data_IF_074567171042
#
_entry.id   IF_074567171042
#
_cell.length_a   1.000
_cell.length_b   1.000
_cell.length_c   1.000
_cell.angle_alpha   90.00
_cell.angle_beta   90.00
_cell.angle_gamma   90.00
#
_symmetry.space_group_name_H-M   'P 1'
#
loop_
_entity.id
_entity.type
_entity.pdbx_description
1 polymer ?
#
# COMPACT_ATOMS: atom_id res chain seq x y z
N UNK A 1 -14.99 29.89 -8.41
CA UNK A 1 -13.47 28.95 -8.42
C UNK A 1 -13.66 27.92 -8.54
N UNK A 2 -13.75 27.36 -9.52
CA UNK A 2 -13.49 26.10 -9.39
C UNK A 2 -12.22 25.16 -8.48
N UNK A 3 -12.71 24.10 -7.51
CA UNK A 3 -12.08 23.78 -6.57
C UNK A 3 -11.06 22.88 -7.41
N UNK A 4 -9.86 23.59 -7.57
CA UNK A 4 -8.72 22.37 -8.25
C UNK A 4 -8.64 21.01 -7.26
N UNK A 5 -8.57 20.10 -8.64
CA UNK A 5 -8.60 18.95 -8.09
C UNK A 5 -7.37 18.56 -7.79
N UNK A 6 -7.03 18.15 -6.15
CA UNK A 6 -5.60 17.98 -5.51
C UNK A 6 -5.16 16.61 -5.32
N UNK A 7 -4.69 15.77 -6.10
CA UNK A 7 -4.30 14.55 -5.94
C UNK A 7 -3.78 14.14 -4.74
N UNK A 8 -2.98 14.64 -3.89
CA UNK A 8 -2.49 14.43 -2.44
C UNK A 8 -3.90 14.50 -1.41
N UNK A 9 -4.16 15.45 -1.59
CA UNK A 9 -5.42 15.69 -0.64
C UNK A 9 -6.63 14.75 -1.18
N UNK A 10 -6.77 13.99 -1.84
CA UNK A 10 -7.85 13.03 -2.65
C UNK A 10 -7.18 11.35 -1.86
N UNK A 11 -5.57 11.42 -1.99
CA UNK A 11 -5.16 9.96 -1.66
C UNK A 11 -5.06 10.16 -0.24
N UNK A 12 -4.28 11.50 0.66
CA UNK A 12 -4.77 11.56 2.40
C UNK A 12 -5.82 10.70 2.78
N UNK A 13 -7.02 11.14 2.01
CA UNK A 13 -8.14 9.95 2.72
C UNK A 13 -8.59 8.88 2.56
N UNK A 14 -7.49 8.47 1.94
CA UNK A 14 -7.26 6.50 1.94
C UNK A 14 -5.81 6.33 1.75
N UNK A 15 -5.60 4.72 2.48
CA UNK A 15 -4.44 4.68 2.44
C UNK A 15 -4.01 3.92 1.56
N UNK A 16 -2.51 3.67 1.58
CA UNK A 16 -1.77 3.49 -0.26
C UNK A 16 -1.97 1.92 -0.12
N UNK A 17 -2.88 1.49 -0.76
CA UNK A 17 -3.43 0.32 -1.39
C UNK A 17 -2.08 -0.50 -1.74
N UNK A 18 -1.57 -1.80 -0.85
CA UNK A 18 -0.23 -2.67 -1.60
C UNK A 18 -0.65 -4.13 -1.16
N UNK A 19 -1.23 -4.46 -2.24
CA UNK A 19 -1.34 -6.01 -3.17
C UNK A 19 -0.30 -6.87 -1.98
N UNK A 20 -0.54 -7.41 -1.18
CA UNK A 20 0.21 -7.88 0.07
C UNK A 20 1.29 -9.34 -1.08
N UNK A 21 0.41 -10.42 -1.55
CA UNK A 21 0.47 -11.57 -2.59
C UNK A 21 1.36 -11.25 -3.73
N UNK A 22 1.11 -10.55 -4.67
CA UNK A 22 2.11 -9.80 -5.90
C UNK A 22 2.57 -9.15 -5.20
N UNK A 23 2.81 -8.34 -4.08
CA UNK A 23 4.19 -7.64 -3.77
C UNK A 23 5.30 -8.29 -3.07
N UNK A 24 5.06 -9.75 -2.14
CA UNK A 24 5.86 -10.35 -2.22
C UNK A 24 6.16 -11.41 -3.00
N UNK A 25 5.69 -12.09 -4.06
CA UNK A 25 5.79 -12.07 -4.84
C UNK A 25 7.10 -12.10 -5.82
N UNK A 26 6.74 -10.49 -6.05
CA UNK A 26 7.54 -9.81 -6.52
C UNK A 26 9.17 -9.54 -6.26
N UNK A 27 9.33 -9.34 -4.60
CA UNK A 27 10.51 -9.41 -4.19
C UNK A 27 11.03 -9.61 -3.20
N UNK A 28 10.63 -11.07 -3.35
CA UNK A 28 11.22 -12.21 -2.44
C UNK A 28 12.85 -12.67 -2.44
N UNK A 29 13.27 -12.06 -3.51
CA UNK A 29 14.72 -11.86 -3.78
C UNK A 29 15.29 -10.88 -2.83
N UNK A 30 14.62 -9.63 -1.92
CA UNK A 30 15.11 -8.80 -1.25
C UNK A 30 15.85 -9.01 -0.03
N UNK A 31 16.12 -8.93 0.56
CA UNK A 31 16.69 -9.03 1.95
C UNK A 31 16.02 -7.57 3.03
N UNK A 32 15.45 -8.25 4.23
CA UNK A 32 15.27 -7.30 5.35
C UNK A 32 14.84 -6.34 5.39
N UNK A 33 16.39 -5.64 5.35
CA UNK A 33 16.29 -4.10 4.69
C UNK A 33 16.23 -3.81 3.67
N UNK A 34 16.38 -4.21 2.81
CA UNK A 34 16.03 -3.83 0.83
C UNK A 34 14.75 -3.61 1.02
N UNK A 35 13.44 -4.63 1.51
CA UNK A 35 12.26 -4.89 1.76
C UNK A 35 11.96 -3.92 2.46
N UNK A 36 12.46 -3.25 3.71
CA UNK A 36 12.26 -2.42 4.32
C UNK A 36 12.71 -0.65 3.76
N UNK A 37 13.23 -0.47 3.22
CA UNK A 37 13.41 0.04 2.46
C UNK A 37 12.93 0.92 1.23
N UNK A 38 12.39 -0.23 0.63
CA UNK A 38 11.51 -0.02 -0.51
C UNK A 38 10.21 0.55 -0.06
N UNK A 39 9.72 0.05 1.38
CA UNK A 39 8.13 0.33 1.48
C UNK A 39 8.44 1.49 1.64
N UNK A 40 9.33 2.27 2.93
CA UNK A 40 9.72 3.42 2.93
C UNK A 40 9.78 4.75 2.29
N UNK A 41 10.17 4.41 0.89
CA UNK A 41 9.98 4.84 -0.31
C UNK A 41 8.63 5.63 -0.66
N UNK A 42 7.89 4.01 -1.14
CA UNK A 42 6.61 3.91 -1.33
C UNK A 42 5.81 4.45 -0.62
N UNK A 43 5.83 5.13 0.81
CA UNK A 43 4.62 5.42 1.75
C UNK A 43 5.23 6.96 1.24
N UNK A 44 6.61 7.04 1.68
CA UNK A 44 6.98 8.53 1.12
C UNK A 44 6.53 9.02 0.04
N UNK A 45 6.65 8.40 -1.21
CA UNK A 45 6.26 8.69 -2.59
C UNK A 45 4.40 9.05 -2.46
N UNK A 46 3.62 7.51 -1.63
CA UNK A 46 2.45 8.15 -1.63
C UNK A 46 1.75 9.32 -1.63
N UNK A 47 2.75 9.98 -0.63
CA UNK A 47 2.21 11.27 0.59
C UNK A 47 2.32 12.41 -0.74
N UNK A 48 2.95 12.38 -1.75
CA UNK A 48 3.60 13.39 -2.46
C UNK A 48 2.78 13.91 -4.01
N UNK A 49 2.18 14.56 -4.30
CA UNK A 49 1.58 14.72 -5.14
C UNK A 49 1.36 13.91 -6.34
N UNK A 50 3.15 14.60 -6.87
CA UNK A 50 3.49 13.89 -7.93
C UNK A 50 4.25 12.39 -8.49
N UNK A 51 3.70 11.49 -7.27
CA UNK A 51 4.45 9.62 -6.84
C UNK A 51 5.59 9.66 -7.28
N UNK A 52 6.56 10.86 -6.86
CA UNK A 52 8.02 10.66 -8.00
C UNK A 52 8.52 10.74 -6.81
N UNK A 53 10.34 10.44 -6.75
CA UNK A 53 11.10 11.04 -5.67
C UNK A 53 12.42 11.29 -6.36
N UNK A 54 13.22 12.62 -6.23
CA UNK A 54 14.75 12.95 -6.82
C UNK A 54 15.57 11.92 -6.47
N UNK A 55 16.36 11.70 -7.77
CA UNK A 55 17.08 10.65 -7.22
C UNK A 55 18.98 11.41 -6.67
N UNK A 56 18.17 11.60 -5.43
CA UNK A 56 19.44 11.86 -4.88
C UNK A 56 19.70 10.85 -3.47
N UNK A 57 20.80 10.38 -3.70
CA UNK A 57 20.72 9.70 -2.66
C UNK A 57 21.23 9.72 -1.01
N UNK A 58 21.01 10.91 -0.79
CA UNK A 58 21.20 11.54 0.44
C UNK A 58 19.98 11.60 0.63
N UNK A 59 18.87 12.19 0.19
CA UNK A 59 17.32 12.50 0.68
C UNK A 59 16.74 10.73 0.87
N UNK A 60 16.95 9.75 -0.34
CA UNK A 60 16.48 8.31 -0.42
C UNK A 60 17.12 7.47 0.89
N UNK A 61 18.73 7.45 0.80
CA UNK A 61 18.64 7.03 2.31
C UNK A 61 18.31 7.51 3.44
N UNK A 62 18.26 8.81 3.63
CA UNK A 62 17.61 9.01 4.84
C UNK A 62 15.93 8.53 5.20
N UNK A 63 15.07 8.86 3.92
CA UNK A 63 13.71 8.14 3.57
C UNK A 63 13.73 5.98 3.97
N UNK A 64 15.13 5.67 3.72
CA UNK A 64 15.14 4.66 3.67
C UNK A 64 15.92 4.00 5.21
N UNK A 65 15.64 5.04 5.99
CA UNK A 65 16.24 5.37 7.53
C UNK A 65 18.03 4.28 7.51
N UNK A 66 18.56 4.57 5.94
CA UNK A 66 20.07 3.48 6.68
C UNK A 66 21.17 4.71 6.02
N UNK A 67 21.95 4.52 5.94
CA UNK A 67 23.95 5.28 6.23
C UNK A 67 23.83 5.74 4.87
N UNK A 68 24.33 6.78 4.38
CA UNK A 68 24.69 7.09 2.39
C UNK A 68 25.31 5.84 2.29
N UNK A 69 26.51 5.20 3.19
CA UNK A 69 27.70 4.23 2.71
C UNK A 69 27.08 2.78 2.08
N UNK A 70 25.71 2.62 3.18
CA UNK A 70 24.64 1.62 2.65
C UNK A 70 23.80 1.41 1.87
N UNK A 71 23.38 2.86 1.17
CA UNK A 71 22.39 2.85 0.33
C UNK A 71 23.23 2.78 -0.83
N UNK A 72 24.08 3.68 -1.07
CA UNK A 72 24.81 3.50 -2.53
C UNK A 72 25.63 1.72 -2.59
N UNK A 73 26.14 1.44 -1.62
CA UNK A 73 26.76 0.03 -1.86
C UNK A 73 25.79 -1.26 -1.99
N UNK A 74 24.61 -1.04 -1.49
CA UNK A 74 23.79 -2.40 -1.42
C UNK A 74 22.01 -1.78 -1.39
N UNK A 75 21.39 -1.00 -1.32
CA UNK A 75 20.40 -0.72 -1.20
C UNK A 75 19.88 -0.14 -2.99
N UNK A 76 20.48 0.68 -3.21
CA UNK A 76 19.91 1.16 -4.40
C UNK A 76 20.30 0.72 -5.50
N UNK A 77 21.00 -0.34 -5.52
CA UNK A 77 21.22 -1.25 -6.24
C UNK A 77 20.06 -2.46 -6.63
N UNK A 78 19.57 -2.44 -5.40
CA UNK A 78 18.75 -3.98 -5.22
C UNK A 78 17.50 -3.13 -5.46
N UNK A 79 17.37 -1.45 -5.80
CA UNK A 79 16.16 -0.59 -5.73
C UNK A 79 15.75 -0.86 -7.21
N UNK A 80 16.95 -0.50 -7.88
CA UNK A 80 16.90 0.74 -8.95
C UNK A 80 15.93 -0.52 -9.91
N UNK A 81 16.05 -1.72 -10.13
CA UNK A 81 15.56 -2.52 -10.74
C UNK A 81 13.86 -2.30 -10.38
N UNK A 82 12.97 -2.49 -9.42
CA UNK A 82 11.78 -2.08 -8.92
C UNK A 82 11.31 -0.55 -9.30
N UNK A 83 11.97 0.55 -9.51
CA UNK A 83 11.95 1.71 -10.31
C UNK A 83 12.26 1.85 -11.69
N UNK A 84 11.20 3.30 -12.18
CA UNK A 84 11.75 3.80 -13.35
C UNK A 84 12.29 5.42 -13.39
N UNK A 85 13.92 5.02 -13.01
CA UNK A 85 14.30 6.57 -13.02
C UNK A 85 14.94 7.10 -14.10
N UNK A 86 13.99 7.99 -14.61
CA UNK A 86 13.67 9.10 -15.65
C UNK A 86 14.26 10.57 -15.29
N UNK A 87 14.44 11.32 -16.33
CA UNK A 87 14.66 12.64 -15.46
C UNK A 87 15.42 12.97 -14.17
N UNK A 88 15.86 12.18 -14.02
CA UNK A 88 16.31 12.32 -12.27
C UNK A 88 15.62 11.95 -11.30
N UNK A 89 14.35 11.64 -11.82
CA UNK A 89 13.12 11.10 -10.95
C UNK A 89 12.87 9.78 -10.50
N UNK A 90 13.27 8.95 -9.94
CA UNK A 90 12.29 7.57 -9.58
C UNK A 90 10.94 7.60 -9.55
N UNK A 91 10.42 6.67 -9.98
CA UNK A 91 8.65 6.68 -10.17
C UNK A 91 8.35 5.11 -10.29
N UNK A 92 7.26 4.27 -9.58
CA UNK A 92 7.04 3.01 -9.67
C UNK A 92 5.56 3.04 -10.10
N UNK A 93 5.93 2.60 -11.26
CA UNK A 93 4.36 1.55 -12.15
C UNK A 93 3.22 1.16 -11.52
N UNK A 94 3.59 0.38 -10.38
CA UNK A 94 2.63 -0.11 -9.83
C UNK A 94 2.16 1.12 -9.00
N UNK A 95 2.67 1.68 -8.38
CA UNK A 95 2.10 2.75 -7.49
C UNK A 95 1.51 3.84 -8.14
N UNK A 96 1.48 4.08 -9.12
CA UNK A 96 1.18 5.09 -10.43
C UNK A 96 -0.35 4.59 -10.82
N UNK A 97 -0.73 3.49 -11.20
CA UNK A 97 -1.87 2.69 -11.28
C UNK A 97 -2.90 2.67 -10.09
N UNK A 98 -2.12 2.47 -8.91
CA UNK A 98 -3.01 2.02 -7.80
C UNK A 98 -3.32 3.54 -7.53
N UNK A 99 -2.34 5.15 -7.63
CA UNK A 99 -2.65 6.36 -7.25
C UNK A 99 -4.07 6.85 -8.20
N UNK A 100 -3.99 6.47 -9.56
CA UNK A 100 -5.09 6.74 -10.65
C UNK A 100 -6.22 6.06 -10.53
N UNK A 101 -6.46 5.02 -9.54
CA UNK A 101 -7.63 3.84 -9.55
C UNK A 101 -8.18 4.26 -8.16
N UNK A 102 -7.43 5.14 -7.03
CA UNK A 102 -7.55 5.44 -5.67
C UNK A 102 -8.61 6.61 -6.22
N UNK A 103 -8.22 7.75 -6.73
CA UNK A 103 -8.14 8.85 -7.34
C UNK A 103 -9.36 9.14 -8.35
N UNK A 104 -9.65 8.13 -9.33
CA UNK A 104 -10.62 7.47 -9.73
C UNK A 104 -11.74 7.65 -9.32
N UNK A 105 -11.95 6.61 -8.02
CA UNK A 105 -12.90 6.40 -7.14
C UNK A 105 -13.35 7.58 -6.03
N UNK A 106 -12.17 8.07 -5.55
CA UNK A 106 -12.62 9.44 -5.13
C UNK A 106 -13.60 10.74 -5.82
N UNK A 107 -13.18 10.74 -7.00
CA UNK A 107 -13.62 11.47 -7.93
C UNK A 107 -15.42 10.98 -8.24
N UNK A 108 -15.20 10.04 -8.45
CA UNK A 108 -16.64 9.32 -8.61
C UNK A 108 -17.32 9.35 -7.12
N UNK A 109 -16.95 9.23 -6.33
CA UNK A 109 -17.35 9.31 -5.31
C UNK A 109 -18.15 10.74 -4.52
N UNK A 110 -17.10 11.75 -4.81
CA UNK A 110 -17.67 12.79 -4.49
C UNK A 110 -18.07 13.60 -5.80
N UNK A 111 -18.78 13.36 -6.85
CA UNK A 111 -20.01 13.64 -7.91
C UNK A 111 -21.03 12.79 -7.68
N UNK A 112 -21.29 11.60 -7.11
CA UNK A 112 -22.17 11.28 -6.67
C UNK A 112 -22.87 12.05 -5.31
N UNK A 113 -21.92 12.64 -4.51
CA UNK A 113 -22.56 13.19 -3.44
C UNK A 113 -23.05 14.42 -3.64
N UNK A 114 -22.51 15.08 -4.39
CA UNK A 114 -23.04 16.72 -5.48
C UNK A 114 -24.39 16.40 -5.58
N UNK A 115 -24.30 15.11 -7.20
CA UNK A 115 -25.74 14.83 -7.90
C UNK A 115 -26.68 14.73 -6.77
N UNK A 116 -26.51 13.57 -5.22
CA UNK A 116 -27.54 13.74 -4.36
C UNK A 116 -27.80 14.74 -3.49
N UNK A 117 -26.95 15.72 -3.57
CA UNK A 117 -27.34 16.86 -2.79
C UNK A 117 -27.98 18.14 -3.84
N UNK A 118 -27.80 17.96 -4.78
CA UNK A 118 -28.49 18.64 -5.81
C UNK A 118 -30.15 18.10 -6.05
N UNK A 119 -30.04 16.68 -6.27
CA UNK A 119 -31.49 16.56 -6.64
C UNK A 119 -32.27 16.19 -5.23
N UNK A 120 -31.71 16.04 -4.00
CA UNK A 120 -32.40 16.23 -2.52
C UNK A 120 -33.24 17.99 -2.17
N UNK A 121 -32.88 19.00 -2.87
CA UNK A 121 -33.54 20.03 -3.30
C UNK A 121 -34.61 20.38 -3.98
N UNK A 122 -34.70 19.45 -4.75
CA UNK A 122 -35.44 19.12 -6.16
C UNK A 122 -36.92 18.38 -5.40
N UNK A 123 -36.78 17.66 -4.31
CA UNK A 123 -37.98 16.72 -3.89
C UNK A 123 -38.58 17.65 -2.27
N UNK A 124 -38.87 18.63 -2.41
CA UNK A 124 -40.06 19.96 -1.97
C UNK A 124 -41.29 19.42 -2.28
N UNK A 125 -41.73 18.44 -1.06
CA UNK A 125 -43.02 17.62 -1.66
C UNK A 125 -44.23 18.66 -1.33
N UNK A 126 -44.93 18.40 -2.61
CA UNK A 126 -46.28 19.07 -2.35
C UNK A 126 -46.92 18.49 -1.27
N UNK A 127 -47.86 19.58 -0.51
CA UNK A 127 -48.76 19.10 0.82
C UNK A 127 -49.92 18.32 0.67
N UNK A 128 -50.11 17.13 0.61
CA UNK A 128 -51.31 16.46 0.47
C UNK A 128 -51.77 15.36 0.47
N UNK A 129 -52.65 14.78 1.76
CA UNK A 129 -53.19 13.49 1.73
C UNK A 129 -52.38 12.57 2.40
N UNK A 130 -52.67 12.28 4.22
CA UNK A 130 -52.86 11.24 4.96
C UNK A 130 -53.83 9.96 4.17
N UNK A 131 -53.03 8.73 4.19
CA UNK A 131 -53.95 7.84 4.18
C UNK A 131 -53.06 6.65 5.09
N UNK A 132 -54.26 5.47 5.38
CA UNK A 132 -53.45 5.06 6.36
C UNK A 132 -53.09 3.22 5.98
N UNK A 133 -52.07 3.36 7.21
CA UNK A 133 -51.21 1.81 7.21
C UNK A 133 -52.00 0.50 7.71
N UNK A 134 -51.16 -0.41 7.05
CA UNK A 134 -51.16 -2.01 7.10
C UNK A 134 -49.89 -2.53 6.70
N UNK A 135 -49.52 -3.75 7.87
CA UNK A 135 -48.75 -4.62 7.45
C UNK A 135 -47.41 -4.55 7.16
N UNK A 136 -46.75 -5.18 8.48
CA UNK A 136 -45.78 -6.41 8.53
C UNK A 136 -44.24 -6.58 8.28
N UNK A 137 -43.36 -6.41 9.48
CA UNK A 137 -42.23 -7.09 9.40
C UNK A 137 -40.95 -6.53 8.47
N UNK A 138 -39.74 -6.23 8.80
CA UNK A 138 -38.49 -7.43 9.07
C UNK A 138 -37.37 -6.08 9.82
N UNK A 139 -37.16 -6.96 10.92
CA UNK A 139 -35.67 -6.68 11.55
C UNK A 139 -34.99 -5.27 12.00
N UNK A 140 -35.14 -5.00 13.18
CA UNK A 140 -34.03 -3.95 13.83
C UNK A 140 -32.97 -4.61 14.21
N UNK A 141 -32.09 -4.31 13.90
CA UNK A 141 -30.56 -4.42 14.29
C UNK A 141 -29.93 -2.96 14.45
N UNK A 142 -30.41 -2.42 15.86
CA UNK A 142 -29.84 -1.07 16.15
C UNK A 142 -28.37 -0.33 15.63
N UNK A 143 -28.23 0.79 14.97
CA UNK A 143 -27.27 1.71 14.65
C UNK A 143 -27.28 2.45 16.23
N UNK A 144 -26.43 2.14 17.01
CA UNK A 144 -25.83 3.16 18.25
C UNK A 144 -25.05 4.42 17.71
N UNK A 145 -25.72 5.91 17.72
CA UNK A 145 -25.48 7.02 17.92
C UNK A 145 -24.42 7.23 19.30
N UNK A 146 -23.42 7.09 18.84
CA UNK A 146 -23.08 8.03 20.38
C UNK A 146 -23.50 9.44 20.16
N UNK A 147 -23.39 9.95 21.73
CA UNK A 147 -23.88 11.41 22.27
C UNK A 147 -22.53 12.07 22.67
N UNK A 148 -21.89 13.15 22.36
CA UNK A 148 -21.20 13.91 23.39
C UNK A 148 -22.07 14.82 24.41
N UNK A 149 -20.87 14.55 25.56
CA UNK A 149 -20.74 15.81 26.96
C UNK A 149 -20.08 15.89 26.85
N UNK A 150 -19.68 17.46 26.66
CA UNK A 150 -19.17 18.42 27.47
C UNK A 150 -19.17 19.10 28.77
N UNK A 151 -18.61 18.87 29.86
CA UNK A 151 -18.95 20.03 31.09
C UNK A 151 -17.70 19.86 31.71
N UNK A 152 -17.29 21.07 32.01
CA UNK A 152 -16.53 21.75 32.78
C UNK A 152 -16.60 21.54 34.50
N UNK A 153 -15.84 21.01 34.73
CA UNK A 153 -15.42 22.11 36.37
C UNK A 153 -14.37 21.97 37.38
N UNK A 154 -13.30 22.88 37.05
CA UNK A 154 -11.90 23.06 37.66
C UNK A 154 -12.70 23.22 39.59
N UNK A 155 -11.92 22.09 40.21
CA UNK A 155 -11.62 23.10 41.61
C UNK A 155 -10.23 22.11 42.15
N UNK A 156 -9.71 23.23 42.92
CA UNK A 156 -8.17 22.75 43.17
C UNK A 156 -8.07 22.39 44.78
N UNK A 157 -6.89 20.99 44.89
CA UNK A 157 -6.12 20.80 45.87
C UNK A 157 -5.22 20.78 45.70
N UNK A 158 -3.68 21.34 46.55
CA UNK A 158 -2.53 20.40 46.22
C UNK A 158 -2.30 19.44 46.96
N UNK A 159 -1.36 18.67 46.75
CA UNK A 159 -0.06 17.97 47.72
C UNK A 159 1.05 17.25 46.78
N UNK A 160 2.05 17.16 47.27
CA UNK A 160 3.31 16.74 46.57
C UNK A 160 3.50 15.23 46.91
N UNK A 161 4.27 15.12 46.26
CA UNK A 161 5.28 13.95 46.66
C UNK A 161 5.55 12.39 45.45
N UNK A 162 6.68 12.19 44.99
CA UNK A 162 6.92 11.03 44.96
C UNK A 162 6.35 10.57 43.24
N UNK A 163 7.87 9.79 42.84
CA UNK A 163 8.30 9.02 41.08
C UNK A 163 7.40 7.89 41.57
N UNK A 164 7.19 7.15 40.65
CA UNK A 164 7.04 6.06 40.43
C UNK A 164 7.57 5.24 39.73
N UNK A 165 8.73 4.58 40.07
CA UNK A 165 10.13 3.81 40.09
C UNK A 165 8.92 2.40 39.61
N UNK A 166 9.28 1.76 38.27
CA UNK A 166 8.91 0.53 37.77
C UNK A 166 10.04 -0.31 37.69
N UNK A 167 10.19 -1.23 38.69
CA UNK A 167 11.17 -1.91 38.57
C UNK A 167 10.52 -3.32 37.96
N UNK A 168 11.56 -4.23 36.77
CA UNK A 168 11.68 -4.86 35.95
C UNK A 168 11.15 -6.23 36.90
N UNK A 169 10.42 -7.39 37.30
CA UNK A 169 10.05 -8.59 37.61
C UNK A 169 10.32 -9.67 36.50
N UNK A 170 11.33 -10.20 36.02
CA UNK A 170 11.53 -11.29 35.47
C UNK A 170 11.17 -12.58 36.09
N UNK A 171 10.58 -13.68 35.93
CA UNK A 171 10.21 -14.64 35.99
C UNK A 171 11.56 -15.70 35.89
N UNK A 172 12.16 -16.44 37.06
CA UNK A 172 13.05 -17.52 36.74
C UNK A 172 12.97 -19.06 36.80
N UNK A 173 13.05 -19.54 35.61
CA UNK A 173 12.83 -20.46 35.07
C UNK A 173 14.25 -21.75 35.37
N UNK A 174 14.27 -22.78 36.32
CA UNK A 174 15.70 -23.85 36.65
C UNK A 174 16.10 -24.16 35.35
N UNK A 175 17.37 -24.30 35.13
CA UNK A 175 18.37 -25.13 34.58
C UNK A 175 18.17 -26.83 34.56
N UNK A 176 18.47 -27.33 33.69
CA UNK A 176 18.91 -28.71 33.94
C UNK A 176 20.19 -28.72 33.14
N UNK A 177 21.15 -30.17 34.07
CA UNK A 177 22.06 -30.30 33.75
C UNK A 177 22.72 -30.50 32.27
N UNK A 178 24.36 -30.06 32.22
CA UNK A 178 25.10 -30.24 31.28
C UNK A 178 25.59 -32.12 31.19
N UNK A 179 25.92 -32.87 29.95
CA UNK A 179 26.73 -33.91 29.63
C UNK A 179 26.97 -33.76 27.66
N UNK A 180 27.65 -34.10 27.43
CA UNK A 180 28.77 -33.72 26.18
C UNK A 180 28.83 -34.35 25.04
N UNK A 181 29.90 -33.56 24.26
CA UNK A 181 29.29 -33.63 22.48
C UNK A 181 29.91 -34.78 22.20
N UNK A 182 28.90 -34.99 20.99
CA UNK A 182 28.52 -35.95 20.17
C UNK A 182 28.12 -35.58 18.95
N UNK A 183 28.54 -35.80 18.06
CA UNK A 183 28.13 -35.23 16.23
C UNK A 183 26.84 -36.20 16.09
N UNK A 184 25.89 -35.59 15.97
CA UNK A 184 24.90 -36.65 14.59
C UNK A 184 24.71 -35.78 13.17
N UNK A 185 24.76 -36.46 12.09
CA UNK A 185 24.56 -35.89 10.61
C UNK A 185 23.58 -34.62 10.58
N UNK A 186 23.35 -33.61 9.30
CA UNK A 186 22.49 -32.90 8.71
C UNK A 186 22.22 -33.92 7.75
N UNK A 187 21.08 -34.26 8.22
CA UNK A 187 19.95 -34.78 6.62
C UNK A 187 19.33 -33.78 6.36
N UNK A 188 20.04 -33.76 4.94
CA UNK A 188 19.92 -32.87 3.90
C UNK A 188 18.16 -33.41 3.06
N UNK A 189 17.12 -33.02 3.94
CA UNK A 189 15.83 -32.93 3.27
C UNK A 189 15.59 -32.39 1.57
N UNK A 190 16.25 -32.83 0.69
CA UNK A 190 16.09 -32.91 -0.64
C UNK A 190 14.88 -32.58 -1.16
N UNK A 191 14.10 -31.73 -1.69
CA UNK A 191 13.03 -31.61 -1.94
C UNK A 191 13.02 -31.54 -3.54
N UNK A 192 11.92 -32.43 -4.54
CA UNK A 192 12.52 -32.42 -5.67
C UNK A 192 12.02 -31.14 -6.49
N UNK A 193 12.65 -30.33 -7.32
CA UNK A 193 12.57 -29.16 -7.58
C UNK A 193 11.31 -30.01 -9.36
N UNK A 194 10.31 -29.04 -9.34
CA UNK A 194 9.91 -29.23 -11.00
C UNK A 194 9.76 -28.53 -11.80
N UNK A 195 10.09 -29.14 -12.63
CA UNK A 195 10.57 -28.71 -14.22
C UNK A 195 10.25 -27.71 -14.39
N UNK A 196 10.72 -26.65 -14.88
CA UNK A 196 10.83 -25.68 -15.62
C UNK A 196 9.77 -25.97 -17.15
N UNK A 197 8.61 -25.70 -17.12
CA UNK A 197 7.52 -25.80 -18.37
C UNK A 197 7.95 -25.57 -19.47
N UNK A 198 8.75 -26.22 -20.45
CA UNK A 198 9.46 -25.72 -21.53
C UNK A 198 8.41 -24.79 -22.65
N UNK A 199 6.89 -25.62 -22.11
CA UNK A 199 5.92 -24.89 -22.96
C UNK A 199 5.64 -23.45 -23.41
N UNK A 200 5.51 -23.06 -21.72
CA UNK A 200 5.86 -21.15 -22.31
C UNK A 200 6.76 -20.62 -23.26
N UNK A 201 8.18 -21.17 -23.01
CA UNK A 201 9.44 -20.33 -24.07
C UNK A 201 8.92 -20.51 -25.63
N UNK A 202 8.36 -21.74 -26.10
CA UNK A 202 7.82 -22.07 -27.06
C UNK A 202 6.85 -21.65 -27.61
N UNK A 203 5.76 -21.36 -26.83
CA UNK A 203 4.86 -19.74 -27.20
C UNK A 203 5.31 -18.55 -27.32
N UNK A 204 5.86 -18.28 -26.00
CA UNK A 204 6.88 -16.75 -26.57
C UNK A 204 7.67 -16.56 -27.86
N UNK A 205 8.43 -18.03 -28.36
CA UNK A 205 9.03 -18.11 -29.56
C UNK A 205 7.82 -17.99 -30.83
N UNK A 206 6.79 -18.56 -30.64
CA UNK A 206 5.83 -18.58 -31.81
C UNK A 206 5.70 -17.04 -31.99
N UNK A 207 4.81 -16.38 -30.76
CA UNK A 207 4.92 -15.02 -30.85
C UNK A 207 5.36 -14.11 -31.25
N UNK A 208 6.85 -14.41 -31.15
CA UNK A 208 7.73 -13.64 -31.50
C UNK A 208 7.95 -13.72 -32.86
N UNK A 209 8.11 -14.90 -33.55
CA UNK A 209 8.14 -15.15 -34.93
C UNK A 209 6.77 -15.00 -35.97
N UNK A 210 5.69 -14.67 -35.69
CA UNK A 210 4.45 -14.10 -36.01
C UNK A 210 4.59 -12.67 -36.35
N UNK A 211 5.32 -12.07 -34.83
CA UNK A 211 5.28 -10.38 -34.85
C UNK A 211 6.34 -9.84 -36.13
N UNK A 212 7.58 -10.94 -35.99
CA UNK A 212 8.41 -10.29 -37.30
C UNK A 212 7.98 -10.39 -38.66
N UNK A 213 6.83 -11.82 -38.87
CA UNK A 213 6.95 -11.55 -39.98
C UNK A 213 5.49 -10.61 -40.91
N UNK A 214 4.79 -9.99 -39.80
CA UNK A 214 4.08 -9.26 -39.76
C UNK A 214 4.85 -7.75 -39.95
N UNK A 215 6.04 -7.70 -39.71
CA UNK A 215 6.70 -6.45 -39.85
C UNK A 215 7.59 -6.75 -41.14
N UNK A 216 7.55 -7.63 -41.73
CA UNK A 216 8.46 -7.84 -43.17
C UNK A 216 7.27 -7.34 -44.12
N UNK A 217 6.05 -8.34 -43.91
CA UNK A 217 4.67 -8.01 -44.66
C UNK A 217 4.45 -6.73 -44.39
N UNK A 218 4.59 -5.81 -44.16
CA UNK A 218 4.35 -4.43 -44.11
C UNK A 218 5.85 -3.56 -44.45
N UNK A 219 6.87 -4.04 -44.59
CA UNK A 219 8.24 -3.24 -45.58
C UNK A 219 7.72 -3.70 -46.96
N UNK A 220 7.37 -4.84 -47.29
CA UNK A 220 7.36 -4.70 -48.62
C UNK A 220 6.11 -4.47 -49.04
N UNK A 221 5.02 -4.04 -48.45
CA UNK A 221 4.01 -3.32 -49.10
C UNK A 221 4.36 -1.59 -49.06
N UNK A 222 5.23 -1.25 -48.24
CA UNK A 222 5.91 -0.01 -48.10
C UNK A 222 6.56 0.08 -49.41
N UNK A 223 7.76 -0.81 -50.11
CA UNK A 223 8.03 -0.53 -50.88
C UNK A 223 7.61 -0.85 -52.73
N UNK A 224 6.35 -1.21 -52.93
CA UNK A 224 5.43 -0.87 -54.01
C UNK A 224 5.08 -0.06 -53.90
#
# INVERSE_FOLDING_TARGET
MSQDYNPKKARTKYACPIWVDAFVRDTMDLAADEFGAYHLILYAMWSREELNMPDDDRKLARLARCSQKMWRARIRPALEPFFDVENGYWTNVRLTKEATKTEKFLRDQSDRKRGSENSGNAAAFPEGTQQEADSSDINSYKSLKNNDQDATTETTADHSGEQPTQETKSPSIKEPPLAPPGGREKEIINFPRKPRTQGREQEAMLRAKEILRSKEAKRDADDQ
#
